data_IF_750894777582
#
_entry.id   IF_750894777582
#
_cell.length_a   1.000
_cell.length_b   1.000
_cell.length_c   1.000
_cell.angle_alpha   90.00
_cell.angle_beta   90.00
_cell.angle_gamma   90.00
#
_symmetry.space_group_name_H-M   'P 1'
#
loop_
_entity.id
_entity.type
_entity.pdbx_description
1 polymer ?
#
# COMPACT_ATOMS: atom_id res chain seq x y z
N UNK A 1 11.43 12.41 12.56
CA UNK A 1 10.39 11.69 12.94
C UNK A 1 10.83 10.28 11.91
N UNK A 2 10.82 9.20 11.99
CA UNK A 2 11.09 8.88 10.97
C UNK A 2 10.44 7.70 10.01
N UNK A 3 10.82 7.83 8.75
CA UNK A 3 9.76 8.17 7.90
C UNK A 3 8.82 6.71 7.54
N UNK A 4 7.97 6.26 7.82
CA UNK A 4 7.58 4.83 7.71
C UNK A 4 6.64 4.83 6.08
N UNK A 5 6.66 3.59 5.28
CA UNK A 5 6.67 3.57 4.08
C UNK A 5 5.07 2.34 4.52
N UNK A 6 3.50 2.86 4.06
CA UNK A 6 2.87 1.87 4.24
C UNK A 6 3.00 1.09 2.61
N UNK A 7 3.26 -0.35 2.50
CA UNK A 7 3.33 -1.06 1.43
C UNK A 7 2.27 -2.21 1.18
N UNK A 8 1.68 -1.90 -0.25
CA UNK A 8 0.06 -2.54 -0.76
C UNK A 8 0.21 -3.66 -1.63
N UNK A 9 0.50 -4.56 -1.47
CA UNK A 9 1.00 -5.64 -2.37
C UNK A 9 -1.11 -6.15 -3.22
N UNK A 10 -0.68 -6.00 -4.58
CA UNK A 10 -1.85 -6.60 -5.19
C UNK A 10 -1.62 -7.72 -5.87
N UNK A 11 -2.31 -8.22 -6.63
CA UNK A 11 -2.09 -9.96 -6.91
C UNK A 11 -2.59 -9.98 -8.78
N UNK A 12 -3.34 -8.88 -8.98
CA UNK A 12 -3.76 -9.08 -10.15
C UNK A 12 -2.85 -7.60 -11.07
N UNK A 13 -3.13 -8.00 -12.49
CA UNK A 13 -2.73 -6.64 -13.43
C UNK A 13 -3.64 -5.98 -13.72
N UNK A 14 -5.39 -6.17 -13.58
CA UNK A 14 -6.41 -5.36 -12.89
C UNK A 14 -5.74 -4.01 -12.20
N UNK A 15 -5.84 -4.34 -11.47
CA UNK A 15 -5.52 -2.85 -10.32
C UNK A 15 -4.43 -2.12 -10.68
N UNK A 16 -3.03 -2.56 -11.59
CA UNK A 16 -2.08 -1.72 -12.08
C UNK A 16 -3.07 -0.90 -13.35
N UNK A 17 -3.47 -1.75 -14.09
CA UNK A 17 -4.08 -0.87 -15.28
C UNK A 17 -5.04 0.19 -14.86
N UNK A 18 -6.20 -0.01 -13.62
CA UNK A 18 -6.98 1.09 -12.92
C UNK A 18 -6.44 1.90 -12.57
N UNK A 19 -5.12 1.73 -11.89
CA UNK A 19 -4.37 3.10 -11.24
C UNK A 19 -3.74 3.90 -12.43
N UNK A 20 -3.08 3.13 -13.44
CA UNK A 20 -2.73 3.44 -14.93
C UNK A 20 -3.65 4.99 -15.49
N UNK A 21 -4.64 3.88 -15.52
CA UNK A 21 -6.07 5.08 -16.32
C UNK A 21 -6.41 6.02 -15.46
N UNK A 22 -6.47 5.89 -14.29
CA UNK A 22 -6.72 6.90 -13.14
C UNK A 22 -6.26 8.29 -13.25
N UNK A 23 -4.42 8.09 -13.22
CA UNK A 23 -3.28 8.75 -12.72
C UNK A 23 -3.41 9.40 -11.25
N UNK A 24 -1.92 10.70 -11.26
CA UNK A 24 -1.99 11.67 -10.21
C UNK A 24 -3.23 12.29 -10.01
N UNK A 25 -3.24 12.47 -8.71
CA UNK A 25 -4.52 13.22 -7.83
C UNK A 25 -5.87 12.12 -7.77
N UNK A 26 -6.31 11.22 -8.26
CA UNK A 26 -6.83 10.14 -8.33
C UNK A 26 -7.40 9.74 -7.14
N UNK A 27 -8.60 9.50 -6.22
CA UNK A 27 -8.77 8.82 -5.33
C UNK A 27 -8.73 7.15 -5.87
N UNK A 28 -8.65 6.25 -4.73
CA UNK A 28 -8.50 4.56 -5.20
C UNK A 28 -8.58 4.23 -3.41
N UNK A 29 -9.08 3.04 -3.33
CA UNK A 29 -9.05 2.13 -2.15
C UNK A 29 -8.72 0.55 -2.58
N UNK A 30 -8.38 -0.03 -1.39
CA UNK A 30 -7.80 -1.58 -1.76
C UNK A 30 -8.02 -1.81 0.13
N UNK A 31 -8.68 -2.98 -0.22
CA UNK A 31 -9.22 -3.48 1.14
C UNK A 31 -8.42 -4.95 1.22
N UNK A 32 -8.34 -5.38 2.29
CA UNK A 32 -7.32 -6.81 2.63
C UNK A 32 -8.12 -7.33 3.63
N UNK A 33 -7.98 -8.58 3.90
CA UNK A 33 -8.51 -9.37 5.00
C UNK A 33 -7.43 -9.68 6.04
N UNK A 34 -8.32 -9.03 7.41
CA UNK A 34 -7.32 -8.77 8.42
C UNK A 34 -5.68 -9.76 8.84
N UNK A 35 -6.25 -11.54 8.44
CA UNK A 35 -4.99 -12.27 8.10
C UNK A 35 -4.14 -11.70 6.74
N UNK A 36 -4.10 -10.97 5.96
CA UNK A 36 -3.12 -10.60 5.34
C UNK A 36 -2.29 -9.21 5.43
N UNK A 37 -2.54 -8.40 6.43
CA UNK A 37 -2.00 -7.75 7.10
C UNK A 37 -1.35 -7.49 8.21
N UNK A 38 -0.06 -7.53 8.04
CA UNK A 38 0.86 -7.59 9.12
C UNK A 38 0.35 -7.18 10.53
N UNK A 39 0.80 -8.18 11.28
CA UNK A 39 0.06 -7.76 12.89
C UNK A 39 0.11 -6.42 13.77
N UNK A 40 2.02 -6.16 12.92
CA UNK A 40 1.91 -4.52 13.94
C UNK A 40 1.44 -3.42 12.95
N UNK A 41 0.88 -3.59 12.00
CA UNK A 41 0.58 -2.63 11.18
C UNK A 41 -1.53 -2.86 11.45
N UNK A 42 -1.85 -4.01 11.99
CA UNK A 42 -3.13 -4.06 12.57
C UNK A 42 -3.34 -3.55 13.96
N UNK A 43 -2.06 -3.31 14.63
CA UNK A 43 -2.09 -2.87 16.32
C UNK A 43 -2.25 -1.28 15.39
N UNK A 44 -1.28 -1.05 15.10
CA UNK A 44 -1.10 0.48 14.47
C UNK A 44 -2.85 1.25 14.25
N UNK A 45 -3.34 0.69 13.11
CA UNK A 45 -4.81 0.67 12.68
C UNK A 45 -5.64 1.03 14.00
N UNK A 46 -5.58 -0.13 14.61
CA UNK A 46 -6.59 -0.36 15.26
C UNK A 46 -6.56 0.98 17.01
N UNK A 47 -5.22 0.97 17.23
CA UNK A 47 -4.57 2.02 18.25
C UNK A 47 -4.77 2.86 17.63
N UNK A 48 -5.17 3.99 16.30
CA UNK A 48 -5.24 5.07 15.56
C UNK A 48 -4.09 5.72 15.50
N UNK A 49 -2.70 4.84 15.65
CA UNK A 49 -1.23 5.45 15.18
C UNK A 49 -1.15 5.60 14.24
N UNK A 50 -2.09 5.15 13.46
CA UNK A 50 -2.01 5.42 11.38
C UNK A 50 -2.25 6.31 10.95
N UNK A 51 -1.22 7.48 10.80
CA UNK A 51 -1.84 8.65 10.36
C UNK A 51 -1.79 8.87 8.96
N UNK A 52 -2.75 9.83 8.57
CA UNK A 52 -3.13 10.23 7.47
C UNK A 52 -1.78 10.73 6.78
N UNK A 53 -1.58 11.20 5.49
CA UNK A 53 -0.93 11.63 5.01
C UNK A 53 0.21 10.69 5.10
N UNK A 54 0.69 9.68 5.33
CA UNK A 54 1.33 8.19 5.30
C UNK A 54 1.39 7.95 3.97
N UNK A 55 3.13 7.76 3.20
CA UNK A 55 3.33 7.66 2.26
C UNK A 55 3.04 5.89 2.08
N UNK A 56 2.58 6.08 0.88
CA UNK A 56 2.35 4.50 0.33
C UNK A 56 2.89 3.99 -0.99
N UNK A 57 3.09 2.39 -1.09
CA UNK A 57 3.61 1.99 -1.79
C UNK A 57 2.90 1.07 -2.30
N UNK A 58 2.57 0.86 -3.69
CA UNK A 58 1.68 0.14 -3.96
C UNK A 58 2.51 -0.82 -5.32
N UNK A 59 2.16 -2.47 -4.86
CA UNK A 59 3.67 -3.34 -5.44
C UNK A 59 2.28 -4.57 -6.16
N UNK A 60 2.91 -4.64 -7.09
CA UNK A 60 2.13 -5.62 -8.34
C UNK A 60 3.56 -7.33 -7.39
N UNK A 61 2.35 -8.35 -7.18
CA UNK A 61 2.93 -9.34 -6.82
C UNK A 61 2.76 -10.33 -7.52
N UNK A 62 3.95 -10.89 -8.39
CA UNK A 62 2.99 -12.02 -9.80
C UNK A 62 4.04 -12.86 -10.08
N UNK A 63 4.22 -14.22 -9.83
CA UNK A 63 5.24 -15.27 -10.28
C UNK A 63 6.61 -15.52 -9.54
N UNK A 64 6.20 -14.41 -8.48
CA UNK A 64 7.33 -14.67 -7.30
C UNK A 64 7.72 -13.04 -7.74
N UNK A 65 8.03 -12.20 -8.36
CA UNK A 65 8.30 -11.19 -8.48
C UNK A 65 7.51 -10.03 -8.24
N UNK A 66 7.84 -9.05 -7.37
CA UNK A 66 7.61 -7.71 -6.79
C UNK A 66 7.85 -6.43 -7.05
N UNK A 67 7.22 -5.86 -8.12
CA UNK A 67 7.49 -4.84 -8.79
C UNK A 67 6.49 -3.40 -8.61
N UNK A 68 7.36 -2.00 -8.44
CA UNK A 68 6.32 -1.27 -7.82
C UNK A 68 5.66 -0.68 -8.78
N UNK A 69 4.26 -0.38 -8.52
CA UNK A 69 3.45 0.24 -9.49
C UNK A 69 2.71 1.65 -9.07
N UNK A 70 2.60 2.14 -8.26
CA UNK A 70 2.39 3.45 -7.79
C UNK A 70 2.77 3.80 -6.66
N UNK A 71 3.10 4.96 -6.29
CA UNK A 71 3.07 5.66 -5.45
C UNK A 71 2.01 6.55 -4.81
N UNK A 72 1.87 6.76 -3.77
CA UNK A 72 0.39 7.07 -3.23
C UNK A 72 0.39 8.09 -1.70
N UNK A 73 -0.58 8.93 -1.19
CA UNK A 73 -0.20 8.88 0.06
C UNK A 73 -1.77 8.48 0.99
N UNK A 74 -1.73 8.02 2.07
CA UNK A 74 -2.95 7.55 3.00
C UNK A 74 -3.80 8.61 2.87
N UNK A 75 -4.95 8.21 3.01
CA UNK A 75 -5.89 9.92 3.06
C UNK A 75 -6.75 8.89 4.19
N UNK A 76 -7.62 7.65 4.51
CA UNK A 76 -8.00 7.27 5.46
C UNK A 76 -7.61 5.63 5.71
N UNK A 77 -8.19 4.83 6.85
CA UNK A 77 -8.49 3.73 7.10
C UNK A 77 -9.49 3.55 7.89
N UNK A 78 -9.98 2.41 7.23
CA UNK A 78 -11.71 1.91 7.84
C UNK A 78 -11.43 0.50 8.11
N UNK A 79 -11.60 0.12 9.87
CA UNK A 79 -11.52 -1.38 10.19
C UNK A 79 -12.94 -2.01 9.84
N UNK A 80 -13.16 -2.73 8.87
CA UNK A 80 -14.31 -2.97 8.73
C UNK A 80 -14.52 -4.96 9.28
N UNK A 81 -15.65 -5.50 10.15
CA UNK A 81 -15.65 -6.78 10.57
C UNK A 81 -14.49 -7.75 10.11
N UNK A 82 -14.49 -7.71 8.32
CA UNK A 82 -14.03 -8.76 7.08
C UNK A 82 -13.05 -8.34 6.79
N UNK A 83 -12.54 -7.00 6.82
CA UNK A 83 -11.70 -6.04 5.86
C UNK A 83 -11.69 -5.13 6.33
N UNK A 84 -9.87 -4.43 6.00
CA UNK A 84 -9.56 -3.05 6.12
C UNK A 84 -9.64 -2.70 5.25
N UNK A 85 -10.33 -1.58 5.09
CA UNK A 85 -10.24 -0.74 3.41
C UNK A 85 -8.92 0.75 4.01
N UNK A 86 -8.31 0.57 3.01
CA UNK A 86 -7.32 1.49 2.57
C UNK A 86 -8.05 2.63 1.76
N UNK A 87 -8.11 3.91 2.00
CA UNK A 87 -8.12 4.76 0.75
C UNK A 87 -6.98 6.05 1.08
N UNK A 88 -6.31 6.53 -0.71
CA UNK A 88 -5.30 6.78 -0.66
C UNK A 88 -5.54 7.90 -1.94
N UNK A 89 -4.82 8.38 -2.20
CA UNK A 89 -4.61 9.62 -3.34
C UNK A 89 -3.02 9.23 -4.20
N UNK A 90 -3.41 9.16 -5.32
CA UNK A 90 -2.18 8.51 -6.04
C UNK A 90 -1.53 9.38 -6.52
N UNK A 91 -0.10 9.56 -6.30
CA UNK A 91 0.43 10.29 -6.34
C UNK A 91 1.72 10.00 -7.76
N UNK A 92 2.08 9.02 -8.01
CA UNK A 92 2.56 8.72 -9.00
C UNK A 92 2.07 7.21 -9.72
N UNK A 93 2.64 6.87 -10.96
CA UNK A 93 2.21 5.63 -11.39
C UNK A 93 3.38 5.22 -12.61
N UNK A 94 3.44 4.05 -12.93
CA UNK A 94 4.15 3.34 -14.17
C UNK A 94 4.08 4.05 -15.21
N UNK A 95 4.61 4.83 -16.31
CA UNK A 95 6.10 4.42 -15.91
C UNK A 95 6.88 5.66 -15.40
N UNK A 96 6.39 6.54 -14.38
CA UNK A 96 7.06 7.63 -13.90
C UNK A 96 7.98 7.30 -12.99
N UNK A 97 8.10 5.90 -12.23
CA UNK A 97 8.37 5.62 -10.89
C UNK A 97 9.92 5.87 -11.43
N UNK A 98 10.86 6.06 -10.53
CA UNK A 98 12.49 5.80 -10.82
C UNK A 98 12.57 4.74 -9.15
N UNK A 99 13.25 3.74 -9.71
CA UNK A 99 13.49 2.33 -9.29
C UNK A 99 12.08 1.51 -8.37
N UNK A 100 12.81 0.27 -8.60
CA UNK A 100 12.22 -0.72 -8.00
C UNK A 100 11.75 -1.13 -6.38
N UNK A 101 10.88 -1.95 -6.57
CA UNK A 101 10.10 -1.78 -5.14
C UNK A 101 11.02 -3.24 -4.45
N UNK A 102 11.76 -3.14 -3.51
CA UNK A 102 11.58 -4.27 -2.72
C UNK A 102 10.74 -5.21 -2.31
N UNK A 103 10.45 -6.48 -2.02
CA UNK A 103 9.89 -7.32 -1.20
C UNK A 103 11.03 -7.19 0.01
N UNK A 104 9.89 -6.95 1.01
CA UNK A 104 10.60 -7.86 2.59
C UNK A 104 9.50 -7.76 3.43
N UNK A 105 8.72 -8.86 3.33
CA UNK A 105 8.07 -9.83 4.42
C UNK A 105 7.02 -10.62 3.97
N UNK A 106 7.74 -11.62 4.18
CA UNK A 106 6.83 -13.14 3.77
C UNK A 106 5.62 -13.19 4.28
N UNK A 107 4.62 -13.41 3.35
CA UNK A 107 3.11 -13.84 3.69
C UNK A 107 2.24 -12.66 4.10
N UNK A 108 2.53 -11.33 4.44
CA UNK A 108 1.75 -10.09 3.95
C UNK A 108 1.72 -9.84 2.74
N UNK A 109 -0.16 -9.48 2.60
CA UNK A 109 -0.09 -8.15 1.22
C UNK A 109 -0.02 -6.71 1.92
N UNK A 110 0.09 -6.45 3.05
CA UNK A 110 -0.62 -5.00 3.40
C UNK A 110 1.16 -4.73 5.09
N UNK A 111 1.34 -4.31 4.85
CA UNK A 111 2.69 -3.84 6.08
C UNK A 111 3.18 -2.65 5.78
N UNK A 112 4.06 -2.51 7.25
CA UNK A 112 4.66 -0.94 7.31
C UNK A 112 6.05 -1.33 7.53
N UNK A 113 6.65 -0.51 6.72
CA UNK A 113 8.76 -0.58 6.87
C UNK A 113 9.15 0.28 6.89
N UNK A 114 9.74 0.40 8.23
CA UNK A 114 10.82 1.49 8.94
C UNK A 114 12.21 2.20 7.24
N UNK A 115 12.23 3.48 7.01
CA UNK A 115 13.02 3.54 6.18
C UNK A 115 13.97 3.76 6.95
N UNK A 116 14.98 3.08 7.06
CA UNK A 116 17.01 3.45 7.83
C UNK A 116 17.10 4.13 6.80
N UNK A 117 17.15 5.31 7.18
CA UNK A 117 17.76 6.56 6.51
C UNK A 117 19.75 6.19 7.07
#
# INVERSE_FOLDING_TARGET
>A
MEKRILYMAVLNEWVMESLCSLGSGSMYHLSYHPSLIAPDLTMEIRDGRLATGNSVQIVLHKNGTTRRISEAELHSVVDFKDYIRFEFRILSVIPFLKDGAAMNQDGYLCWLQKNAV
#
